data_IF_437686057892
#
_entry.id   IF_437686057892
#
_cell.length_a   1.000
_cell.length_b   1.000
_cell.length_c   1.000
_cell.angle_alpha   90.00
_cell.angle_beta   90.00
_cell.angle_gamma   90.00
#
_symmetry.space_group_name_H-M   'P 1'
#
loop_
_entity.id
_entity.type
_entity.pdbx_description
1 polymer ?
#
# COMPACT_ATOMS: atom_id res chain seq x y z
N UNK A 1 -9.45 -14.19 -15.47
CA UNK A 1 -8.66 -12.67 -15.45
C UNK A 1 -7.72 -12.84 -14.07
N UNK A 2 -6.36 -12.38 -14.42
CA UNK A 2 -5.28 -12.70 -13.92
C UNK A 2 -5.58 -11.19 -12.71
N UNK A 3 -5.55 -11.05 -11.84
CA UNK A 3 -5.44 -10.16 -11.11
C UNK A 3 -4.00 -9.28 -10.39
N UNK A 4 -3.12 -9.51 -11.62
CA UNK A 4 -2.18 -9.14 -11.54
C UNK A 4 -2.01 -8.17 -12.99
N UNK A 5 -2.76 -7.04 -13.42
CA UNK A 5 -1.91 -5.86 -14.74
C UNK A 5 -0.70 -5.51 -14.05
N UNK A 6 0.57 -6.03 -15.12
CA UNK A 6 1.68 -5.84 -14.88
C UNK A 6 2.17 -4.83 -14.69
N UNK A 7 1.19 -3.42 -14.31
CA UNK A 7 2.06 -2.26 -14.63
C UNK A 7 1.44 -1.35 -12.63
N UNK A 8 1.12 -1.89 -12.17
CA UNK A 8 1.11 -1.80 -10.37
C UNK A 8 1.37 -2.98 -9.41
N UNK A 9 2.18 -3.24 -9.51
CA UNK A 9 2.51 -4.63 -8.62
C UNK A 9 2.70 -4.57 -7.19
N UNK A 10 1.82 -4.20 -6.68
CA UNK A 10 1.21 -4.20 -5.56
C UNK A 10 1.86 -4.75 -4.61
N UNK A 11 2.84 -4.76 -3.18
CA UNK A 11 3.88 -5.00 -2.26
C UNK A 11 3.30 -6.53 -1.73
N UNK A 12 3.54 -7.76 -2.09
CA UNK A 12 2.35 -8.58 -1.50
C UNK A 12 2.20 -8.40 0.16
N UNK A 13 3.08 -8.02 0.69
CA UNK A 13 2.95 -7.44 2.27
C UNK A 13 2.29 -6.41 2.21
N UNK A 14 1.98 -5.48 1.37
CA UNK A 14 1.27 -4.35 1.45
C UNK A 14 -0.43 -4.84 1.42
N UNK A 15 -0.44 -6.25 -0.07
CA UNK A 15 -1.98 -6.34 -0.39
C UNK A 15 -2.63 -7.24 0.83
N UNK A 16 -1.94 -8.14 1.78
CA UNK A 16 -2.12 -8.80 2.48
C UNK A 16 -2.38 -8.42 3.31
N UNK A 17 -1.92 -7.18 4.00
CA UNK A 17 -3.07 -6.40 5.26
C UNK A 17 -3.81 -5.66 4.91
N UNK A 18 -3.50 -5.11 3.47
CA UNK A 18 -5.35 -4.01 3.10
C UNK A 18 -6.13 -5.34 3.34
N UNK A 19 -6.04 -6.88 2.94
CA UNK A 19 -6.82 -7.65 2.94
C UNK A 19 -7.56 -8.14 4.20
N UNK A 20 -6.53 -7.79 5.52
CA UNK A 20 -7.69 -7.98 6.87
C UNK A 20 -7.73 -6.46 7.13
N UNK A 21 -7.55 -5.55 6.65
CA UNK A 21 -8.44 -4.31 6.95
C UNK A 21 -9.09 -3.57 6.51
N UNK A 22 -10.21 -3.92 6.38
CA UNK A 22 -11.71 -3.28 5.26
C UNK A 22 -11.41 -2.00 5.27
N UNK A 23 -11.23 -0.83 6.14
CA UNK A 23 -11.58 0.36 6.33
C UNK A 23 -10.07 0.84 5.64
N UNK A 24 -8.68 0.30 5.86
CA UNK A 24 -7.77 0.53 5.04
C UNK A 24 -7.99 0.41 3.55
N UNK A 25 -8.36 -0.75 3.10
CA UNK A 25 -8.93 -1.52 1.81
C UNK A 25 -9.45 -0.57 1.36
N UNK A 26 -10.44 -0.16 1.62
CA UNK A 26 -11.29 1.23 0.98
C UNK A 26 -10.87 2.77 0.95
N UNK A 27 -10.33 2.72 1.87
CA UNK A 27 -9.90 4.23 1.81
C UNK A 27 -8.74 4.13 0.33
N UNK A 28 -7.68 2.65 0.65
CA UNK A 28 -6.83 2.63 -0.42
C UNK A 28 -7.41 2.41 -1.95
N UNK A 29 -8.78 1.99 -2.19
CA UNK A 29 -9.24 1.75 -3.41
C UNK A 29 -9.78 3.20 -4.02
N UNK A 30 -10.41 4.11 -2.67
CA UNK A 30 -10.91 5.40 -2.87
C UNK A 30 -9.47 6.36 -3.76
N UNK A 31 -8.42 6.04 -3.51
CA UNK A 31 -6.56 7.33 -3.53
C UNK A 31 -6.69 6.82 -5.03
N UNK A 32 -6.21 8.23 -5.92
CA UNK A 32 -5.95 8.26 -7.21
C UNK A 32 -5.08 7.12 -7.66
N UNK A 33 -4.97 6.73 -9.21
CA UNK A 33 -3.72 5.85 -9.08
C UNK A 33 -2.33 6.70 -8.99
N UNK A 34 -2.32 7.86 -8.94
CA UNK A 34 -1.29 8.63 -8.44
C UNK A 34 -0.77 8.11 -6.97
N UNK A 35 -1.78 8.06 -6.18
CA UNK A 35 -0.86 8.19 -4.97
C UNK A 35 -1.01 6.76 -4.62
N UNK A 36 -1.49 6.31 -5.02
CA UNK A 36 -1.36 4.14 -5.17
C UNK A 36 0.15 4.09 -5.44
N UNK A 37 0.51 4.63 -6.81
CA UNK A 37 1.73 4.68 -7.52
C UNK A 37 3.22 5.05 -6.32
N UNK A 38 2.46 5.93 -5.77
CA UNK A 38 3.81 7.12 -4.38
C UNK A 38 3.99 6.01 -3.48
N UNK A 39 2.84 5.47 -3.13
CA UNK A 39 2.80 4.48 -1.88
C UNK A 39 3.62 3.36 -2.54
N UNK A 40 3.64 2.88 -3.54
CA UNK A 40 4.38 1.55 -4.19
C UNK A 40 5.32 1.61 -4.10
N UNK A 41 6.15 3.00 -4.82
CA UNK A 41 7.43 3.39 -4.82
C UNK A 41 7.87 3.89 -3.20
N UNK A 42 6.94 4.27 -2.56
CA UNK A 42 7.59 4.71 -1.47
C UNK A 42 7.70 2.99 -0.33
N UNK A 43 7.19 2.01 -0.32
CA UNK A 43 7.54 0.66 -0.26
C UNK A 43 8.67 0.07 -0.95
N UNK A 44 8.74 0.54 -1.96
CA UNK A 44 9.96 -0.52 -2.88
C UNK A 44 11.02 0.61 -2.89
N UNK A 45 11.32 1.78 -2.07
CA UNK A 45 12.66 2.38 -1.76
C UNK A 45 13.12 2.15 -0.20
N UNK A 46 12.55 0.64 0.02
CA UNK A 46 13.38 0.58 1.13
C UNK A 46 14.62 -0.19 1.07
N UNK A 47 15.47 0.19 2.18
CA UNK A 47 16.45 0.00 1.92
C UNK A 47 16.80 -1.34 2.33
N UNK A 48 15.68 -2.45 3.52
CA UNK A 48 16.26 -3.21 4.02
C UNK A 48 14.30 -4.23 3.79
N UNK A 49 14.63 -5.68 4.01
CA UNK A 49 13.15 -6.42 4.40
C UNK A 49 12.59 -5.69 5.73
N UNK A 50 13.56 -5.13 6.56
CA UNK A 50 12.08 -4.14 8.00
C UNK A 50 12.17 -2.83 7.51
N UNK A 51 12.58 -2.28 7.12
CA UNK A 51 11.92 -1.42 6.16
C UNK A 51 10.80 -1.42 5.56
N UNK A 52 11.17 -2.23 4.76
CA UNK A 52 9.49 -2.71 3.42
C UNK A 52 8.62 -3.00 4.58
N UNK A 53 9.03 -3.53 5.57
CA UNK A 53 7.33 -4.22 6.43
C UNK A 53 7.19 -2.56 7.64
N UNK A 54 8.32 -2.50 7.95
CA UNK A 54 8.10 -1.11 8.68
C UNK A 54 7.42 0.29 7.59
N UNK A 55 7.27 0.32 6.68
CA UNK A 55 6.77 1.31 5.52
C UNK A 55 5.70 0.54 5.12
N UNK A 56 5.09 -0.36 5.33
CA UNK A 56 3.88 -1.42 4.50
C UNK A 56 2.81 -0.93 6.10
N UNK A 57 3.56 -0.91 6.80
CA UNK A 57 2.84 -0.75 8.68
C UNK A 57 2.31 0.20 8.58
N UNK A 58 3.25 1.45 7.82
CA UNK A 58 2.92 2.94 8.12
C UNK A 58 1.74 3.47 7.19
N UNK A 59 2.27 2.69 5.84
CA UNK A 59 1.24 2.92 4.79
C UNK A 59 -0.45 2.64 5.22
N UNK A 60 -0.35 1.21 5.68
CA UNK A 60 -2.01 0.67 6.05
C UNK A 60 -2.62 1.19 7.12
N UNK A 61 -1.55 1.98 7.78
CA UNK A 61 -1.78 2.57 9.28
C UNK A 61 -2.50 4.13 9.04
N UNK A 62 -1.61 4.46 8.19
CA UNK A 62 -2.31 6.10 7.83
C UNK A 62 -3.29 5.70 7.11
N UNK A 63 -3.99 5.03 5.97
CA UNK A 63 -5.08 4.02 5.13
C UNK A 63 -5.89 4.38 6.09
N UNK A 64 -5.98 3.28 7.05
CA UNK A 64 -7.01 3.06 8.28
C UNK A 64 -7.33 4.61 8.94
N UNK A 65 -6.96 5.37 9.16
CA UNK A 65 -6.85 6.64 10.07
C UNK A 65 -6.98 7.55 8.94
N UNK A 66 -7.53 7.42 7.60
CA UNK A 66 -7.81 8.04 6.68
C UNK A 66 -6.75 9.26 6.81
N UNK A 67 -5.76 9.00 7.24
CA UNK A 67 -4.81 10.14 6.82
C UNK A 67 -4.09 9.73 5.53
N UNK A 68 -4.42 11.63 4.36
CA UNK A 68 -3.06 11.49 3.94
C UNK A 68 -1.71 11.10 3.69
N UNK A 69 -0.93 10.35 3.27
CA UNK A 69 0.41 10.08 3.33
C UNK A 69 1.04 11.45 3.10
N UNK A 70 1.52 11.77 3.55
CA UNK A 70 2.36 13.50 3.38
C UNK A 70 4.42 12.98 3.78
#
# INVERSE_FOLDING_TARGET
>A
MSLIDNEHQLPVGLGMRLALDMEAMTNFSNLSDSRKEELVNYIQGSTSGEDAKNRVTEVVSSLHRGESFR
#
